data_IF_557779476684
#
_entry.id   IF_557779476684
#
_cell.length_a   1.000
_cell.length_b   1.000
_cell.length_c   1.000
_cell.angle_alpha   90.00
_cell.angle_beta   90.00
_cell.angle_gamma   90.00
#
_symmetry.space_group_name_H-M   'P 1'
#
loop_
_entity.id
_entity.type
_entity.pdbx_description
1 polymer ?
#
# COMPACT_ATOMS: atom_id res chain seq x y z
N UNK A 1 18.60 54.34 5.19
CA UNK A 1 18.33 53.91 4.30
C UNK A 1 18.21 52.32 4.60
N UNK A 2 17.92 51.70 5.16
CA UNK A 2 17.54 50.37 5.87
C UNK A 2 17.20 49.33 5.02
N UNK A 3 17.65 47.92 4.74
CA UNK A 3 17.23 46.67 3.94
C UNK A 3 17.90 45.90 5.21
N UNK A 4 16.97 44.96 6.03
CA UNK A 4 17.11 43.32 6.40
C UNK A 4 16.94 42.25 5.08
N UNK A 5 16.92 41.71 4.58
CA UNK A 5 15.89 40.47 3.92
C UNK A 5 16.15 39.80 5.19
N UNK A 6 14.48 38.56 5.13
CA UNK A 6 14.73 38.20 6.02
C UNK A 6 14.12 36.77 5.18
N UNK A 7 14.84 35.82 5.31
CA UNK A 7 14.19 34.44 4.21
C UNK A 7 13.59 33.37 5.03
N UNK A 8 12.64 33.16 5.62
CA UNK A 8 12.05 32.12 5.98
C UNK A 8 11.51 30.46 5.53
N UNK A 9 12.03 29.47 6.14
CA UNK A 9 11.78 28.18 5.00
C UNK A 9 10.92 27.34 6.22
N UNK A 10 9.99 26.75 6.02
CA UNK A 10 8.94 25.76 6.64
C UNK A 10 9.16 24.75 6.62
N UNK A 11 9.58 23.23 7.32
CA UNK A 11 9.46 22.18 6.64
C UNK A 11 8.84 21.69 7.94
N UNK A 12 8.18 20.44 7.32
CA UNK A 12 7.71 19.18 8.13
C UNK A 12 8.34 17.87 7.97
N UNK A 13 8.43 17.09 9.59
CA UNK A 13 8.63 15.63 9.24
C UNK A 13 7.81 15.35 9.53
N UNK A 14 7.43 14.40 8.81
CA UNK A 14 6.49 13.02 9.38
C UNK A 14 7.08 11.89 9.49
N UNK A 15 7.11 11.13 10.42
CA UNK A 15 7.24 9.73 10.58
C UNK A 15 6.28 8.94 10.99
N UNK A 16 5.27 9.09 10.97
CA UNK A 16 4.34 8.26 11.29
C UNK A 16 3.83 7.35 10.37
N UNK A 17 4.30 6.18 10.16
CA UNK A 17 4.05 4.79 9.13
C UNK A 17 2.80 4.53 9.01
N UNK A 18 2.47 4.94 7.59
CA UNK A 18 0.87 4.79 7.55
C UNK A 18 0.05 3.13 7.67
N UNK A 19 -1.10 2.98 8.03
CA UNK A 19 -1.36 1.31 8.56
C UNK A 19 -2.32 1.13 7.60
N UNK A 20 -1.86 -0.26 6.98
CA UNK A 20 -2.60 -0.93 5.88
C UNK A 20 -3.20 -2.25 6.22
N UNK A 21 -4.12 -2.36 5.83
CA UNK A 21 -4.67 -3.96 6.18
C UNK A 21 -5.05 -4.55 4.77
N UNK A 22 -5.03 -6.25 4.85
CA UNK A 22 -5.38 -6.32 4.06
C UNK A 22 -6.93 -7.64 4.20
N UNK A 23 -7.88 -6.59 3.66
CA UNK A 23 -9.51 -6.80 4.20
C UNK A 23 -10.02 -8.04 3.39
N UNK A 24 -9.37 -8.57 2.26
CA UNK A 24 -9.27 -10.14 1.26
C UNK A 24 -8.37 -10.39 1.14
N UNK A 25 -7.91 -11.69 1.10
CA UNK A 25 -8.58 -12.43 1.45
C UNK A 25 -8.51 -12.41 3.03
N UNK A 26 -9.67 -12.91 3.77
CA UNK A 26 -8.84 -12.97 5.22
C UNK A 26 -7.79 -13.84 5.86
N UNK A 27 -6.86 -13.66 6.64
CA UNK A 27 -6.15 -14.68 7.38
C UNK A 27 -5.98 -15.37 7.59
N UNK A 28 -6.01 -16.78 7.11
CA UNK A 28 -5.72 -17.85 6.55
C UNK A 28 -7.40 -18.42 6.10
N UNK A 29 -7.70 -17.44 5.07
CA UNK A 29 -8.67 -17.85 4.79
C UNK A 29 -8.49 -19.33 3.60
N UNK A 30 -9.53 -20.43 3.63
CA UNK A 30 -9.48 -21.48 2.57
C UNK A 30 -10.45 -21.41 2.04
N UNK A 31 -9.54 -20.86 0.33
CA UNK A 31 -10.53 -20.25 -0.84
C UNK A 31 -10.80 -21.58 -1.84
N UNK A 32 -11.76 -22.11 -2.02
CA UNK A 32 -11.84 -22.98 -2.98
C UNK A 32 -12.34 -22.52 -4.79
N UNK A 33 -11.83 -21.31 -4.76
CA UNK A 33 -11.44 -20.76 -5.75
C UNK A 33 -10.31 -20.21 -6.14
N UNK A 34 -9.86 -20.84 -7.79
CA UNK A 34 -8.06 -20.26 -7.82
C UNK A 34 -8.45 -18.88 -8.35
N UNK A 35 -9.47 -17.67 -8.59
CA UNK A 35 -9.55 -16.40 -8.38
C UNK A 35 -9.96 -16.10 -7.11
N UNK A 36 -8.23 -15.17 -6.48
CA UNK A 36 -8.70 -14.97 -5.36
C UNK A 36 -8.90 -13.27 -5.38
N UNK A 37 -9.64 -12.71 -5.13
CA UNK A 37 -10.18 -11.30 -4.91
C UNK A 37 -9.44 -10.73 -3.52
N UNK A 38 -8.33 -9.49 -4.22
CA UNK A 38 -7.98 -8.68 -3.00
C UNK A 38 -8.77 -7.74 -2.95
N UNK A 39 -8.73 -7.08 -1.89
CA UNK A 39 -8.88 -5.87 -0.99
C UNK A 39 -8.03 -5.42 0.25
N UNK A 40 -7.21 -4.20 -0.14
CA UNK A 40 -5.99 -4.03 0.90
C UNK A 40 -7.54 -2.27 1.25
N UNK A 41 -6.94 -2.23 2.24
CA UNK A 41 -7.05 -0.69 2.62
C UNK A 41 -6.08 0.15 3.41
N UNK A 42 -5.63 1.25 3.26
CA UNK A 42 -4.62 1.70 3.92
C UNK A 42 -5.35 3.50 4.26
N UNK A 43 -4.30 3.83 5.07
CA UNK A 43 -5.34 5.09 6.11
C UNK A 43 -4.10 5.63 6.78
N UNK A 44 -4.16 6.49 6.48
CA UNK A 44 -2.91 8.06 6.30
C UNK A 44 -3.65 9.31 7.24
N UNK A 45 -2.98 9.67 8.44
CA UNK A 45 -3.21 10.91 8.74
C UNK A 45 -2.17 11.81 9.07
N UNK A 46 -1.19 11.94 7.91
CA UNK A 46 -0.40 13.13 7.69
C UNK A 46 0.64 12.63 6.82
N UNK A 47 1.09 12.00 6.66
CA UNK A 47 2.26 11.85 5.97
C UNK A 47 2.32 11.32 4.41
N UNK A 48 0.99 11.12 3.71
CA UNK A 48 0.21 10.90 2.50
C UNK A 48 1.25 9.46 2.08
N UNK A 49 0.56 8.76 1.60
CA UNK A 49 0.48 6.88 0.53
C UNK A 49 1.16 7.16 -0.53
N UNK A 50 2.16 6.88 -0.50
CA UNK A 50 3.09 6.61 -1.94
C UNK A 50 2.53 5.84 -2.41
N UNK A 51 1.22 5.42 -2.74
CA UNK A 51 0.49 4.60 -3.31
C UNK A 51 1.03 3.95 -5.24
N UNK A 52 2.20 4.97 -5.31
CA UNK A 52 2.98 4.48 -6.30
C UNK A 52 4.04 3.26 -6.55
N UNK A 53 4.46 3.05 -4.55
CA UNK A 53 5.28 2.37 -4.11
C UNK A 53 4.94 1.26 -3.07
N UNK A 54 3.48 1.54 -3.39
CA UNK A 54 2.44 -0.68 -3.24
C UNK A 54 2.93 -1.21 -3.87
N UNK A 55 3.51 -2.11 -3.18
CA UNK A 55 3.78 -3.68 -3.89
C UNK A 55 3.46 -4.52 -3.46
N UNK A 56 2.58 -5.29 -4.40
CA UNK A 56 1.91 -6.78 -3.98
C UNK A 56 2.17 -7.79 -4.18
N UNK A 57 2.86 -8.84 -3.41
CA UNK A 57 3.40 -10.19 -3.23
C UNK A 57 2.81 -11.37 -3.24
N UNK A 58 2.80 -12.37 -3.70
CA UNK A 58 2.08 -13.52 -3.55
C UNK A 58 3.35 -14.77 -3.87
N UNK A 59 3.35 -15.42 -2.63
CA UNK A 59 4.70 -16.53 -2.60
C UNK A 59 5.96 -15.76 -2.93
N UNK A 60 5.87 -14.50 -3.08
CA UNK A 60 7.09 -13.68 -3.24
C UNK A 60 7.18 -13.24 -4.36
N UNK A 61 6.15 -13.38 -5.15
CA UNK A 61 6.20 -12.73 -6.90
C UNK A 61 5.30 -11.17 -6.58
N UNK A 62 5.59 -10.51 -7.70
CA UNK A 62 5.23 -9.30 -7.24
C UNK A 62 4.34 -9.51 -8.56
N UNK A 63 2.49 -8.98 -7.76
CA UNK A 63 1.46 -9.49 -8.51
C UNK A 63 0.85 -7.88 -8.53
N UNK A 64 1.35 -6.66 -8.56
CA UNK A 64 0.65 -5.59 -7.84
C UNK A 64 0.04 -4.97 -9.43
N UNK A 65 0.84 -5.61 -10.69
CA UNK A 65 -0.13 -5.12 -12.05
C UNK A 65 -1.43 -5.67 -11.87
N UNK A 66 -1.84 -6.56 -11.13
CA UNK A 66 -3.66 -7.32 -10.80
C UNK A 66 -4.25 -6.46 -10.12
N UNK A 67 -3.29 -5.06 -9.43
CA UNK A 67 -4.31 -3.95 -8.47
C UNK A 67 -4.73 -3.03 -9.20
N UNK A 68 -6.13 -2.21 -9.32
CA UNK A 68 -6.60 -1.09 -9.36
C UNK A 68 -6.40 -0.26 -8.34
N UNK A 69 -5.46 0.76 -8.12
CA UNK A 69 -4.94 1.51 -6.55
C UNK A 69 -5.79 2.62 -6.88
N UNK A 70 -6.05 2.80 -6.11
CA UNK A 70 -6.97 4.28 -5.66
C UNK A 70 -6.66 4.98 -4.75
N UNK A 71 -6.73 6.39 -4.19
CA UNK A 71 -6.43 7.04 -3.07
C UNK A 71 -5.92 6.09 -1.63
N UNK A 72 -7.31 5.68 -1.65
CA UNK A 72 -7.93 5.10 -0.02
C UNK A 72 -7.91 3.24 -0.38
N UNK A 73 -8.09 2.65 -1.22
CA UNK A 73 -7.76 1.46 -1.27
C UNK A 73 -7.12 0.76 -2.66
N UNK A 74 -6.74 -0.13 -2.50
CA UNK A 74 -6.34 -0.81 -3.93
C UNK A 74 -7.04 -2.65 -3.78
N UNK A 75 -7.58 -2.74 -4.91
CA UNK A 75 -8.41 -3.60 -5.42
C UNK A 75 -7.65 -4.53 -6.56
N UNK A 76 -8.08 -6.05 -6.39
CA UNK A 76 -7.86 -6.87 -7.75
C UNK A 76 -8.13 -8.39 -7.69
N UNK A 77 -8.02 -9.22 -8.86
CA UNK A 77 -7.99 -10.28 -8.79
C UNK A 77 -7.03 -11.14 -9.14
N UNK A 78 -6.12 -12.14 -8.39
CA UNK A 78 -5.31 -12.29 -8.03
C UNK A 78 -5.72 -13.80 -9.72
N UNK A 79 -4.59 -14.00 -10.86
CA UNK A 79 -4.60 -15.33 -11.35
C UNK A 79 -4.91 -16.42 -10.83
N UNK A 80 -5.42 -17.29 -11.37
CA UNK A 80 -5.26 -19.06 -10.94
C UNK A 80 -3.85 -19.13 -10.30
N UNK A 81 -4.25 -19.35 -8.87
CA UNK A 81 -3.10 -20.08 -7.99
C UNK A 81 -3.54 -21.55 -8.03
N UNK A 82 -1.99 -21.92 -8.03
CA UNK A 82 -1.99 -24.03 -8.03
C UNK A 82 -2.83 -24.21 -6.64
N UNK A 83 -3.11 -25.56 -6.01
CA UNK A 83 -3.29 -25.74 -5.21
C UNK A 83 -2.21 -25.60 -3.89
N UNK A 84 -2.12 -25.42 -3.26
CA UNK A 84 -1.02 -25.17 -1.71
C UNK A 84 -1.94 -23.85 -0.63
N UNK A 85 -0.68 -23.83 0.17
CA UNK A 85 -0.54 -22.29 0.85
C UNK A 85 0.09 -21.44 0.47
N UNK A 86 -0.69 -20.56 -0.20
CA UNK A 86 -0.38 -18.93 -0.39
C UNK A 86 0.40 -17.86 0.54
N UNK A 87 0.71 -17.05 0.54
CA UNK A 87 1.09 -16.00 1.35
C UNK A 87 1.27 -14.57 0.53
N UNK A 88 0.30 -13.77 0.97
CA UNK A 88 -0.03 -12.27 0.36
C UNK A 88 0.79 -11.73 1.35
N UNK A 89 1.57 -10.63 0.63
CA UNK A 89 2.67 -9.88 1.49
C UNK A 89 2.23 -7.98 1.19
N UNK A 90 1.96 -7.15 1.56
CA UNK A 90 1.59 -5.86 1.28
C UNK A 90 2.91 -5.15 1.83
N UNK A 91 3.61 -4.49 1.25
CA UNK A 91 4.51 -3.93 0.98
C UNK A 91 4.42 -2.22 0.63
N UNK A 92 4.57 -1.29 1.51
CA UNK A 92 4.82 -0.15 0.86
C UNK A 92 5.64 0.77 1.34
N UNK A 93 5.53 1.80 1.06
CA UNK A 93 6.89 3.27 1.33
C UNK A 93 6.22 4.73 1.95
N UNK A 94 6.64 4.87 3.10
CA UNK A 94 6.35 6.24 3.52
C UNK A 94 6.60 7.08 2.66
N UNK A 95 6.23 8.19 1.97
CA UNK A 95 6.27 9.20 1.37
C UNK A 95 7.21 10.27 2.18
N UNK A 96 8.27 10.11 2.78
CA UNK A 96 9.09 11.38 3.23
C UNK A 96 9.10 12.54 2.03
N UNK A 97 8.46 13.70 2.45
CA UNK A 97 8.89 14.72 1.54
C UNK A 97 10.49 15.50 1.59
#
# INVERSE_FOLDING_TARGET
MGISGSARATFVVDTVAPTSSIQAPAANAILNTSAVPVVLVYQDDGSGIDTSKLVLTVDGVNRTGVLTIVLAQATGTLPVLPDGVHTIQLNEMCTVG
#
